data_IF_355184449589
#
_entry.id   IF_355184449589
#
_cell.length_a   1.000
_cell.length_b   1.000
_cell.length_c   1.000
_cell.angle_alpha   90.00
_cell.angle_beta   90.00
_cell.angle_gamma   90.00
#
_symmetry.space_group_name_H-M   'P 1'
#
loop_
_entity.id
_entity.type
_entity.pdbx_description
1 polymer ?
#
# COMPACT_ATOMS: atom_id res chain seq x y z
N UNK A 1 2.99 34.82 -9.77
CA UNK A 1 2.87 33.37 -8.89
C UNK A 1 2.27 32.55 -9.03
N UNK A 2 2.43 31.30 -9.06
CA UNK A 2 0.98 29.80 -8.78
C UNK A 2 0.92 30.07 -7.17
N UNK A 3 -0.19 30.72 -6.89
CA UNK A 3 -0.13 30.72 -5.33
C UNK A 3 -0.81 29.20 -4.78
N UNK A 4 -1.11 28.26 -5.39
CA UNK A 4 -1.17 26.96 -4.87
C UNK A 4 0.31 26.13 -5.43
N UNK A 5 1.35 26.47 -5.90
CA UNK A 5 2.48 25.55 -6.14
C UNK A 5 2.87 24.29 -5.34
N UNK A 6 3.24 24.70 -4.11
CA UNK A 6 3.38 23.41 -3.31
C UNK A 6 2.19 22.44 -3.13
N UNK A 7 0.57 22.85 -2.41
CA UNK A 7 -0.06 22.27 -3.22
C UNK A 7 -0.52 21.20 -4.42
N UNK A 8 -0.23 21.58 -5.44
CA UNK A 8 -0.25 21.38 -6.77
C UNK A 8 0.33 20.18 -7.07
N UNK A 9 1.85 20.60 -6.46
CA UNK A 9 2.88 19.64 -6.93
C UNK A 9 2.72 18.25 -6.01
N UNK A 10 2.39 18.25 -4.63
CA UNK A 10 1.73 17.30 -4.08
C UNK A 10 0.70 16.53 -4.30
N UNK A 11 -0.11 17.11 -5.05
CA UNK A 11 -1.19 16.60 -5.74
C UNK A 11 -1.01 15.44 -6.85
N UNK A 12 0.06 16.62 -7.87
CA UNK A 12 0.76 15.99 -8.98
C UNK A 12 1.88 14.74 -8.74
N UNK A 13 2.70 14.73 -7.45
CA UNK A 13 2.68 13.33 -6.90
C UNK A 13 1.77 12.42 -6.45
N UNK A 14 0.77 12.56 -6.68
CA UNK A 14 -0.48 11.55 -6.35
C UNK A 14 -1.01 10.95 -4.60
N UNK A 15 -0.15 12.58 -4.16
CA UNK A 15 -0.30 12.16 -2.76
C UNK A 15 -2.26 12.22 -2.59
N UNK A 16 -2.58 11.78 -1.08
CA UNK A 16 -3.83 11.89 -0.34
C UNK A 16 -3.80 12.76 0.71
N UNK A 17 -4.46 13.94 0.52
CA UNK A 17 -4.31 15.23 1.32
C UNK A 17 -5.63 14.80 2.52
N UNK A 18 -5.51 15.00 3.37
CA UNK A 18 -6.03 14.55 4.42
C UNK A 18 -6.31 15.26 6.36
N UNK A 19 -7.24 15.55 6.95
CA UNK A 19 -6.69 16.22 8.36
C UNK A 19 -5.47 15.52 8.91
N UNK A 20 -5.24 14.11 8.73
CA UNK A 20 -4.25 13.14 9.61
C UNK A 20 -2.51 13.36 8.39
N UNK A 21 -2.76 13.55 7.36
CA UNK A 21 -1.73 13.50 6.28
C UNK A 21 -0.74 14.52 6.42
N UNK A 22 -2.13 16.30 6.29
CA UNK A 22 -1.91 17.46 6.12
C UNK A 22 -2.66 18.25 6.87
N UNK A 23 -3.18 18.68 8.03
CA UNK A 23 -4.25 19.69 8.47
C UNK A 23 -4.37 21.07 7.79
N UNK A 24 -3.19 21.36 7.26
CA UNK A 24 -3.35 22.76 6.66
C UNK A 24 -3.76 22.66 5.16
N UNK A 25 -3.60 21.67 4.34
CA UNK A 25 -3.55 21.58 3.08
C UNK A 25 -4.83 20.99 2.39
N UNK A 26 -5.08 20.23 4.00
CA UNK A 26 -6.58 19.82 3.66
C UNK A 26 -8.02 20.80 4.08
N UNK A 27 -7.30 21.78 5.17
CA UNK A 27 -8.67 23.05 5.22
C UNK A 27 -8.36 24.11 4.20
N UNK A 28 -6.81 24.04 3.63
CA UNK A 28 -7.04 25.12 2.59
C UNK A 28 -7.53 24.60 1.56
N UNK A 29 -7.85 23.41 1.24
CA UNK A 29 -8.75 22.82 0.07
C UNK A 29 -10.49 22.62 0.45
N UNK A 30 -11.00 23.17 1.72
CA UNK A 30 -12.40 23.13 2.31
C UNK A 30 -12.75 24.56 1.47
N UNK A 31 -12.00 25.55 1.23
CA UNK A 31 -12.28 26.53 0.14
C UNK A 31 -12.98 26.15 -0.96
N UNK A 32 -13.87 26.68 -1.74
CA UNK A 32 -14.45 26.19 -3.09
C UNK A 32 -13.73 27.21 -4.28
N UNK A 33 -13.24 28.55 -3.40
CA UNK A 33 -12.41 29.10 -4.61
C UNK A 33 -11.00 28.72 -5.01
N UNK A 34 -10.50 27.69 -4.03
CA UNK A 34 -9.47 27.43 -4.12
C UNK A 34 -9.63 25.85 -5.00
N UNK A 35 -10.58 25.17 -4.22
CA UNK A 35 -10.80 23.85 -5.36
C UNK A 35 -10.75 24.48 -7.35
N UNK A 36 -11.67 25.19 -7.54
CA UNK A 36 -11.61 25.83 -8.67
C UNK A 36 -10.57 26.64 -9.71
N UNK A 37 -9.96 27.15 -8.44
CA UNK A 37 -8.46 27.40 -8.81
C UNK A 37 -7.72 26.25 -9.34
N UNK A 38 -7.61 25.08 -8.82
CA UNK A 38 -6.44 24.36 -8.73
C UNK A 38 -7.34 23.53 -10.12
N UNK A 39 -8.30 23.28 -10.08
CA UNK A 39 -9.30 22.37 -11.24
C UNK A 39 -8.90 22.78 -12.44
N UNK A 40 -9.10 24.39 -12.49
CA UNK A 40 -8.64 25.30 -13.77
C UNK A 40 -7.23 24.84 -14.36
N UNK A 41 -6.47 24.47 -13.62
CA UNK A 41 -4.81 24.81 -13.43
C UNK A 41 -4.67 23.05 -14.25
N UNK A 42 -5.20 22.06 -13.38
CA UNK A 42 -5.65 20.60 -13.72
C UNK A 42 -5.98 20.31 -15.39
N UNK A 43 -6.95 20.68 -15.29
CA UNK A 43 -7.64 20.77 -16.95
C UNK A 43 -7.16 20.56 -17.99
N UNK A 44 -6.13 21.52 -18.17
CA UNK A 44 -5.09 20.82 -19.42
C UNK A 44 -4.46 19.47 -19.39
N UNK A 45 -4.31 19.01 -18.29
CA UNK A 45 -2.95 17.85 -18.22
C UNK A 45 -4.72 16.75 -17.87
N UNK A 46 -5.86 16.68 -18.18
CA UNK A 46 -6.89 15.96 -17.87
C UNK A 46 -6.68 14.97 -16.55
N UNK A 47 -7.00 16.18 -15.75
CA UNK A 47 -6.65 16.02 -14.36
C UNK A 47 -7.68 16.95 -13.79
N UNK A 48 -8.44 16.86 -12.23
CA UNK A 48 -9.34 17.49 -11.58
C UNK A 48 -9.15 16.74 -10.23
N UNK A 49 -9.38 17.65 -9.29
CA UNK A 49 -9.31 17.51 -7.65
C UNK A 49 -10.56 16.89 -7.39
N UNK A 50 -10.25 15.79 -6.92
CA UNK A 50 -11.50 14.81 -5.88
C UNK A 50 -11.49 14.51 -4.99
N UNK A 51 -12.65 13.80 -4.22
CA UNK A 51 -12.70 13.89 -2.82
C UNK A 51 -13.60 12.31 -2.37
N UNK A 52 -13.28 12.00 -1.40
CA UNK A 52 -13.94 10.64 -1.34
C UNK A 52 -16.17 11.39 -0.96
N UNK A 53 -16.63 9.79 -0.51
CA UNK A 53 -18.21 10.31 -0.16
C UNK A 53 -18.11 10.87 1.15
N UNK A 54 -16.95 11.33 2.34
CA UNK A 54 -17.40 11.50 3.15
C UNK A 54 -16.82 13.06 3.28
N UNK A 55 -15.53 13.58 2.19
CA UNK A 55 -15.08 14.85 2.20
C UNK A 55 -13.93 14.69 3.27
N UNK A 56 -13.60 13.31 3.69
CA UNK A 56 -12.66 13.67 4.60
C UNK A 56 -11.36 13.82 3.86
N UNK A 57 -10.37 13.15 2.43
CA UNK A 57 -9.56 13.61 1.71
C UNK A 57 -10.23 13.81 0.52
N UNK A 58 -8.85 14.69 -0.01
CA UNK A 58 -8.70 14.75 -1.56
C UNK A 58 -7.53 14.80 -1.89
N UNK A 59 -7.78 14.35 -3.09
CA UNK A 59 -6.88 13.40 -4.15
C UNK A 59 -6.82 13.76 -5.46
N UNK A 60 -5.86 13.91 -6.68
CA UNK A 60 -6.23 13.94 -7.80
C UNK A 60 -6.42 12.66 -8.43
N UNK A 61 -7.40 13.39 -9.45
CA UNK A 61 -8.21 12.07 -10.33
C UNK A 61 -8.33 12.57 -11.43
N UNK A 62 -8.50 11.57 -12.80
CA UNK A 62 -8.76 11.98 -14.28
C UNK A 62 -9.64 12.55 -14.24
N UNK A 63 -9.95 13.63 -15.36
CA UNK A 63 -11.01 13.92 -15.60
C UNK A 63 -11.80 13.99 -16.86
N UNK A 64 -11.04 12.95 -17.39
CA UNK A 64 -11.57 11.70 -18.68
C UNK A 64 -10.85 10.91 -18.63
N UNK A 65 -11.59 9.79 -18.52
CA UNK A 65 -10.97 8.40 -18.61
C UNK A 65 -10.86 8.22 -20.01
N UNK A 66 -9.91 8.12 -20.81
CA UNK A 66 -9.56 7.27 -22.29
C UNK A 66 -8.87 6.17 -22.01
N UNK A 67 -8.50 5.62 -23.43
CA UNK A 67 -8.11 4.33 -23.10
C UNK A 67 -6.80 4.58 -22.59
N UNK A 68 -6.09 5.33 -22.75
CA UNK A 68 -4.55 5.62 -21.83
C UNK A 68 -4.88 5.66 -20.86
N UNK A 69 -5.95 6.13 -20.12
CA UNK A 69 -6.22 6.32 -18.72
C UNK A 69 -6.67 5.51 -18.28
N UNK A 70 -7.06 4.36 -19.11
CA UNK A 70 -7.65 3.12 -18.51
C UNK A 70 -6.57 1.85 -18.11
N UNK A 71 -5.66 2.21 -19.09
CA UNK A 71 -4.80 1.11 -19.18
C UNK A 71 -3.74 1.71 -17.75
N UNK A 72 -3.19 3.02 -17.38
CA UNK A 72 -2.89 3.65 -16.34
C UNK A 72 -3.12 3.11 -15.49
N UNK A 73 -4.70 3.00 -15.42
CA UNK A 73 -5.11 3.18 -13.87
C UNK A 73 -5.28 1.67 -14.08
N UNK A 74 -5.36 0.62 -14.43
CA UNK A 74 -5.65 -0.94 -14.61
C UNK A 74 -3.95 -0.99 -13.99
N UNK A 75 -2.75 -0.55 -14.52
CA UNK A 75 -1.58 -1.00 -13.95
C UNK A 75 -1.51 -0.64 -12.60
N UNK A 76 -2.10 0.61 -12.25
CA UNK A 76 -1.42 1.19 -10.94
C UNK A 76 -2.37 0.53 -9.91
N UNK A 77 -3.82 0.06 -10.16
CA UNK A 77 -4.28 -0.86 -9.53
C UNK A 77 -4.11 -2.42 -9.06
N UNK A 78 -3.20 -2.79 -10.55
CA UNK A 78 -2.57 -4.43 -10.31
C UNK A 78 -1.57 -4.15 -9.78
N UNK A 79 -0.40 -2.83 -9.74
CA UNK A 79 0.21 -2.73 -8.71
C UNK A 79 0.01 -2.79 -7.61
N UNK A 80 -1.00 -1.90 -6.71
CA UNK A 80 -1.38 -1.42 -5.53
C UNK A 80 -1.96 -3.06 -5.22
N UNK A 81 -2.54 -3.50 -5.74
CA UNK A 81 -2.89 -5.11 -5.65
C UNK A 81 -2.07 -6.16 -5.08
N UNK A 82 -1.21 -6.20 -6.11
CA UNK A 82 -0.10 -6.87 -6.15
C UNK A 82 1.23 -6.66 -5.11
N UNK A 83 1.02 -5.67 -4.43
CA UNK A 83 2.06 -5.61 -3.33
C UNK A 83 0.87 -5.73 -2.00
N UNK A 84 -0.32 -5.74 -2.15
CA UNK A 84 -1.44 -5.94 -0.73
C UNK A 84 -1.36 -7.27 -0.67
N UNK A 85 -1.30 -8.27 -1.95
CA UNK A 85 -1.66 -9.76 -1.38
C UNK A 85 -0.96 -10.57 -1.07
N UNK A 86 0.92 -10.25 -1.55
CA UNK A 86 1.37 -10.96 -0.38
C UNK A 86 1.65 -10.86 1.06
N UNK A 87 1.12 -9.23 1.70
CA UNK A 87 0.75 -8.99 2.96
C UNK A 87 -0.18 -9.95 3.43
N UNK A 88 -1.10 -10.10 3.03
CA UNK A 88 -2.69 -10.85 3.13
C UNK A 88 -2.62 -12.39 3.33
N UNK A 89 -1.94 -12.76 2.47
CA UNK A 89 -0.99 -14.17 2.86
C UNK A 89 -0.28 -14.45 4.05
N UNK A 90 0.70 -13.61 4.01
CA UNK A 90 1.64 -13.48 5.18
C UNK A 90 1.05 -13.54 6.77
N UNK A 91 -0.19 -12.67 6.67
CA UNK A 91 -0.97 -12.22 7.83
C UNK A 91 -1.88 -13.53 8.42
N UNK A 92 -2.29 -14.68 7.15
CA UNK A 92 -2.78 -15.82 7.31
C UNK A 92 -1.73 -16.52 7.74
N UNK A 93 -0.75 -16.65 6.82
CA UNK A 93 0.35 -17.54 7.39
C UNK A 93 1.04 -17.30 9.61
N UNK A 94 0.44 -15.93 9.94
CA UNK A 94 1.14 -16.04 11.20
C UNK A 94 -0.28 -16.52 11.94
N UNK A 95 -1.46 -16.36 11.49
CA UNK A 95 -2.92 -16.56 12.27
C UNK A 95 -1.93 -18.27 12.35
N UNK A 96 -2.02 -18.77 11.38
CA UNK A 96 -1.84 -20.38 11.36
C UNK A 96 -1.07 -20.92 11.63
N UNK A 97 0.35 -20.02 12.01
CA UNK A 97 1.83 -20.19 12.48
C UNK A 97 1.15 -20.42 14.32
N UNK A 98 0.90 -19.64 14.56
CA UNK A 98 0.53 -19.42 16.06
C UNK A 98 -1.08 -19.45 16.71
N UNK A 99 -1.31 -20.33 15.83
CA UNK A 99 -2.82 -21.24 16.38
C UNK A 99 -3.97 -20.59 16.78
N UNK A 100 -3.83 -18.95 16.52
CA UNK A 100 -4.79 -18.06 16.92
C UNK A 100 -6.01 -17.35 15.69
N UNK A 101 -7.05 -17.49 16.42
CA UNK A 101 -8.56 -16.89 15.26
C UNK A 101 -8.33 -15.75 15.18
N UNK A 102 -7.37 -14.84 15.96
CA UNK A 102 -6.92 -13.29 15.65
C UNK A 102 -6.02 -13.37 14.80
N UNK A 103 -6.04 -12.08 13.92
CA UNK A 103 -4.46 -11.59 13.26
C UNK A 103 -4.22 -11.02 13.76
N UNK A 104 -2.45 -10.50 13.80
CA UNK A 104 -1.82 -9.91 14.00
C UNK A 104 -1.97 -8.77 14.44
N UNK A 105 -1.91 -8.37 15.61
CA UNK A 105 -1.72 -6.99 16.20
C UNK A 105 -0.96 -6.66 16.76
N UNK A 106 -0.86 -5.30 16.77
CA UNK A 106 0.40 -4.06 16.98
C UNK A 106 0.82 -4.38 18.31
N UNK A 107 2.07 -5.04 18.51
CA UNK A 107 2.85 -5.00 19.74
C UNK A 107 3.32 -6.97 19.77
N UNK A 108 2.43 -7.99 19.23
CA UNK A 108 2.87 -9.06 19.18
C UNK A 108 4.22 -8.94 18.65
N UNK A 109 4.77 -9.92 19.37
CA UNK A 109 6.06 -10.54 18.73
C UNK A 109 5.89 -12.03 17.84
N UNK A 110 6.74 -11.96 16.70
CA UNK A 110 6.86 -12.77 15.72
C UNK A 110 8.32 -13.37 15.73
N UNK A 111 8.08 -14.78 16.49
CA UNK A 111 9.46 -15.45 16.43
C UNK A 111 9.93 -16.01 15.33
N UNK A 112 10.61 -16.12 14.31
CA UNK A 112 11.12 -16.54 12.92
C UNK A 112 10.95 -18.51 13.25
N UNK A 113 11.51 -18.90 14.66
CA UNK A 113 11.61 -20.20 14.96
C UNK A 113 10.09 -21.12 15.00
N UNK A 114 9.03 -20.06 15.67
CA UNK A 114 7.37 -20.69 15.73
C UNK A 114 7.62 -20.98 14.19
N UNK A 115 7.69 -20.18 13.04
CA UNK A 115 7.41 -20.37 11.65
C UNK A 115 7.80 -21.54 11.35
N UNK A 116 9.59 -21.57 11.86
CA UNK A 116 10.19 -23.02 11.16
C UNK A 116 9.67 -24.27 12.18
N UNK A 117 9.49 -24.38 12.99
CA UNK A 117 8.96 -25.62 13.53
C UNK A 117 7.47 -25.80 13.03
N UNK A 118 6.88 -24.49 12.68
CA UNK A 118 4.99 -25.11 12.40
C UNK A 118 5.45 -25.45 10.82
N UNK A 119 5.94 -24.97 9.79
CA UNK A 119 6.38 -25.71 8.60
C UNK A 119 7.09 -26.83 8.36
N UNK A 120 7.94 -26.90 9.25
CA UNK A 120 8.19 -28.89 9.23
C UNK A 120 7.45 -29.68 10.06
N UNK A 121 6.32 -29.14 10.49
CA UNK A 121 5.23 -30.11 11.17
C UNK A 121 4.14 -30.05 10.12
N UNK A 122 4.00 -28.99 9.00
CA UNK A 122 2.85 -28.56 8.17
C UNK A 122 3.44 -28.21 6.74
N UNK A 123 3.54 -29.64 6.24
CA UNK A 123 3.75 -29.00 4.83
C UNK A 123 3.12 -28.55 3.55
N UNK A 124 1.77 -28.34 4.10
CA UNK A 124 0.75 -26.93 3.24
C UNK A 124 1.34 -25.81 3.49
N UNK A 125 1.67 -25.33 5.06
CA UNK A 125 2.31 -24.15 5.54
C UNK A 125 3.47 -23.88 4.45
N UNK A 126 4.76 -25.10 5.02
CA UNK A 126 5.95 -24.92 3.62
C UNK A 126 5.68 -24.41 2.46
N UNK A 127 4.99 -25.08 2.10
CA UNK A 127 4.54 -25.19 0.50
C UNK A 127 3.87 -23.42 0.04
N UNK A 128 2.88 -22.87 0.96
CA UNK A 128 2.60 -21.46 1.18
C UNK A 128 3.27 -20.47 1.67
N UNK A 129 4.49 -20.72 2.51
CA UNK A 129 5.68 -20.24 2.50
C UNK A 129 6.77 -20.07 1.46
N UNK A 130 7.07 -21.19 0.91
CA UNK A 130 7.57 -21.08 -0.49
C UNK A 130 7.35 -20.27 -1.52
N UNK A 131 6.29 -20.41 -1.86
CA UNK A 131 5.23 -19.32 -2.88
C UNK A 131 5.67 -18.13 -2.49
N UNK A 132 5.13 -17.53 -1.20
CA UNK A 132 5.29 -16.24 -0.84
C UNK A 132 6.73 -15.94 -0.45
N UNK A 133 7.65 -16.55 -0.18
CA UNK A 133 9.16 -16.51 0.21
C UNK A 133 9.27 -15.70 -1.43
N UNK A 134 8.98 -16.79 -2.34
CA UNK A 134 9.03 -16.13 -4.20
C UNK A 134 9.13 -14.89 -4.88
N UNK A 135 7.02 -14.75 -4.47
CA UNK A 135 7.24 -13.54 -4.88
C UNK A 135 8.01 -12.50 -4.71
N UNK A 136 7.13 -11.91 -5.54
CA UNK A 136 8.53 -10.16 -6.08
C UNK A 136 8.38 -9.39 -5.36
N UNK A 137 7.58 -9.20 -4.37
CA UNK A 137 7.85 -8.45 -3.02
C UNK A 137 8.60 -8.85 -2.24
N UNK A 138 9.16 -10.00 -1.70
CA UNK A 138 10.24 -10.65 -0.95
C UNK A 138 11.16 -10.99 -1.58
N UNK A 139 10.80 -11.89 -2.75
CA UNK A 139 12.18 -12.02 -3.64
C UNK A 139 12.98 -13.13 -2.98
N UNK A 140 12.96 -14.40 -2.63
CA UNK A 140 13.97 -15.08 -2.06
C UNK A 140 14.28 -15.92 -3.51
N UNK A 141 15.46 -16.67 -3.81
CA UNK A 141 15.79 -17.69 -4.25
C UNK A 141 16.34 -18.69 -4.07
N UNK A 142 16.11 -19.03 -2.50
CA UNK A 142 16.82 -19.85 -1.37
C UNK A 142 15.29 -21.14 -1.82
N UNK A 143 15.57 -22.35 -1.78
CA UNK A 143 14.94 -23.44 -1.55
C UNK A 143 14.63 -23.74 0.28
N UNK A 144 15.97 -23.15 0.86
CA UNK A 144 15.94 -23.17 2.09
C UNK A 144 14.94 -22.82 3.21
N UNK A 145 14.56 -23.12 4.37
CA UNK A 145 13.29 -22.99 4.47
C UNK A 145 13.85 -21.82 5.53
N UNK A 146 15.29 -21.78 6.47
CA UNK A 146 15.75 -21.09 7.09
C UNK A 146 15.88 -19.55 6.49
N UNK A 147 16.63 -19.67 5.45
CA UNK A 147 16.97 -18.79 4.56
C UNK A 147 15.46 -17.86 3.57
N UNK A 148 14.65 -18.56 3.82
CA UNK A 148 13.71 -17.81 2.96
C UNK A 148 12.73 -16.71 4.50
N UNK A 149 12.52 -17.46 5.44
CA UNK A 149 11.93 -16.69 6.34
C UNK A 149 12.82 -15.71 7.01
N UNK A 150 14.28 -15.82 7.06
CA UNK A 150 15.09 -14.54 7.02
C UNK A 150 14.62 -13.58 5.83
N UNK A 151 15.04 -13.69 4.77
CA UNK A 151 14.25 -12.65 3.81
C UNK A 151 13.21 -12.35 4.27
N UNK A 152 11.63 -12.92 4.23
CA UNK A 152 10.41 -12.88 4.24
C UNK A 152 10.81 -11.68 5.38
N UNK A 153 11.39 -12.02 6.69
CA UNK A 153 10.96 -10.76 7.99
C UNK A 153 11.85 -9.53 7.40
N UNK A 154 13.20 -9.44 6.67
CA UNK A 154 14.00 -8.36 6.21
C UNK A 154 13.37 -7.59 5.44
N UNK A 155 12.27 -8.51 4.37
CA UNK A 155 11.65 -7.13 3.52
C UNK A 155 10.21 -6.73 4.26
N UNK A 156 9.91 -7.38 5.05
CA UNK A 156 8.74 -6.78 6.28
C UNK A 156 9.48 -5.93 6.87
N UNK A 157 10.94 -5.60 7.70
CA UNK A 157 11.63 -4.78 8.35
C UNK A 157 11.73 -3.17 7.29
N UNK A 158 12.16 -3.70 6.06
CA UNK A 158 12.80 -2.84 5.29
C UNK A 158 11.11 -1.71 4.69
N UNK A 159 9.98 -2.48 4.71
CA UNK A 159 8.73 -1.54 4.44
C UNK A 159 8.36 -1.09 6.01
N UNK A 160 8.57 -1.40 6.66
CA UNK A 160 8.21 -0.97 8.21
C UNK A 160 6.81 -1.71 8.61
N UNK A 161 6.49 -2.49 8.46
CA UNK A 161 6.03 -3.86 8.67
C UNK A 161 6.11 -4.22 10.02
N UNK A 162 7.43 -4.67 10.10
CA UNK A 162 7.76 -5.02 11.48
C UNK A 162 9.33 -4.32 12.22
N UNK A 163 9.34 -4.44 13.58
CA UNK A 163 10.56 -3.57 13.76
C UNK A 163 11.81 -3.93 14.08
#
# INVERSE_FOLDING_TARGET
MIEQGPLLERLLAGEFLCAVSDETAFRHLQDETVREQIDAYLRPLNRRLATNTDGNVYFLAWLRIDEAAREQLSRQLSDTVGSLLPMLEWLQLVQETLGRDGLAAPGDVLKPADFSSRCEDHQGLRDRLDRLASDPFFGSQSDQLDAQLKQVFKRLKEHGYLL
#
